data_IF_334965135668
#
_entry.id   IF_334965135668
#
_cell.length_a   1.000
_cell.length_b   1.000
_cell.length_c   1.000
_cell.angle_alpha   90.00
_cell.angle_beta   90.00
_cell.angle_gamma   90.00
#
_symmetry.space_group_name_H-M   'P 1'
#
loop_
_entity.id
_entity.type
_entity.pdbx_description
1 polymer ?
#
# COMPACT_ATOMS: atom_id res chain seq x y z
N UNK A 1 17.21 -3.82 0.44
CA UNK A 1 16.93 -2.57 1.25
C UNK A 1 15.41 -1.90 1.61
N UNK A 2 15.42 -2.73 2.86
CA UNK A 2 14.02 -2.99 3.26
C UNK A 2 13.47 -1.76 4.55
N UNK A 3 13.23 -0.93 3.68
CA UNK A 3 12.62 0.08 5.23
C UNK A 3 11.20 0.74 3.69
N UNK A 4 9.92 1.33 4.83
CA UNK A 4 9.37 1.38 4.32
C UNK A 4 9.06 3.03 3.39
N UNK A 5 9.65 3.91 3.93
CA UNK A 5 10.12 5.48 3.42
C UNK A 5 10.21 5.44 1.81
N UNK A 6 11.34 4.09 1.68
CA UNK A 6 11.43 4.48 0.04
C UNK A 6 10.42 4.27 -1.18
N UNK A 7 9.39 3.85 -0.90
CA UNK A 7 8.51 3.14 -1.49
C UNK A 7 7.43 3.78 -1.66
N UNK A 8 6.97 4.72 -0.95
CA UNK A 8 6.04 5.41 -0.74
C UNK A 8 6.24 6.97 -0.97
N UNK A 9 4.65 8.20 -1.38
CA UNK A 9 5.24 9.07 -1.66
C UNK A 9 6.50 10.04 -0.56
N UNK A 10 7.16 10.97 -1.54
CA UNK A 10 7.91 11.51 -0.49
C UNK A 10 7.53 12.54 0.41
N UNK A 11 7.81 12.54 1.61
CA UNK A 11 6.85 13.59 2.40
C UNK A 11 5.83 13.19 3.46
N UNK A 12 5.67 11.77 3.41
CA UNK A 12 4.82 10.71 3.50
C UNK A 12 5.20 10.89 5.53
N UNK A 13 4.11 11.11 6.36
CA UNK A 13 4.19 11.10 7.95
C UNK A 13 3.03 10.81 8.49
N UNK A 14 2.74 10.82 9.71
CA UNK A 14 1.22 10.47 10.52
C UNK A 14 0.83 12.21 10.56
N UNK A 15 -0.66 11.67 10.09
CA UNK A 15 -1.54 12.71 10.22
C UNK A 15 -1.90 13.49 8.49
N UNK A 16 -0.74 13.01 7.67
CA UNK A 16 -0.72 13.14 6.15
C UNK A 16 -2.49 12.19 5.49
N UNK A 17 -3.23 13.63 4.92
CA UNK A 17 -4.36 13.05 4.02
C UNK A 17 -4.04 12.90 2.55
N UNK A 18 -4.61 11.89 2.21
CA UNK A 18 -4.42 11.33 1.09
C UNK A 18 -5.39 11.88 0.08
N UNK A 19 -5.13 11.95 -1.42
CA UNK A 19 -6.45 11.23 -2.32
C UNK A 19 -6.19 10.23 -2.64
N UNK A 20 -7.28 9.44 -2.60
CA UNK A 20 -7.27 7.74 -3.51
C UNK A 20 -7.59 8.38 -4.70
N UNK A 21 -6.61 7.84 -5.87
CA UNK A 21 -7.13 7.68 -7.21
C UNK A 21 -7.26 6.29 -7.76
N UNK A 22 -8.41 5.99 -8.69
CA UNK A 22 -8.65 4.44 -9.10
C UNK A 22 -8.20 5.10 -10.65
N UNK A 23 -7.86 4.07 -11.82
CA UNK A 23 -7.84 4.66 -13.30
C UNK A 23 -9.23 4.23 -14.01
N UNK A 24 -9.70 5.12 -14.43
CA UNK A 24 -10.59 4.50 -14.96
C UNK A 24 -10.43 5.86 -16.47
N UNK A 25 -10.10 5.11 -17.58
CA UNK A 25 -9.95 6.13 -18.73
C UNK A 25 -8.37 7.25 -18.29
N UNK A 26 -8.44 8.01 -17.03
CA UNK A 26 -7.86 8.43 -16.62
C UNK A 26 -8.27 8.26 -15.08
N UNK A 27 -7.05 9.23 -14.69
CA UNK A 27 -7.15 8.63 -12.75
C UNK A 27 -7.96 9.20 -12.25
N UNK A 28 -8.98 9.41 -11.54
CA UNK A 28 -9.96 9.98 -11.24
C UNK A 28 -10.16 9.39 -9.43
N UNK A 29 -10.27 10.68 -8.61
CA UNK A 29 -10.30 10.50 -6.91
C UNK A 29 -11.94 9.84 -6.89
N UNK A 30 -11.13 8.37 -6.14
CA UNK A 30 -12.48 7.64 -5.30
C UNK A 30 -12.40 8.08 -4.31
N UNK A 31 -11.68 8.54 -3.47
CA UNK A 31 -11.48 8.85 -1.99
C UNK A 31 -11.22 9.56 -1.24
N UNK A 32 -10.84 9.56 -0.16
CA UNK A 32 -9.79 10.00 0.53
C UNK A 32 -9.27 9.30 2.12
N UNK A 33 -7.88 9.38 2.33
CA UNK A 33 -7.36 8.34 3.60
C UNK A 33 -6.37 9.47 4.23
N UNK A 34 -5.87 9.07 5.33
CA UNK A 34 -5.23 9.25 6.38
C UNK A 34 -4.08 8.10 6.38
N UNK A 35 -2.72 8.98 6.74
CA UNK A 35 -1.19 7.69 7.30
C UNK A 35 -1.43 7.90 8.80
N UNK A 36 -2.19 6.84 9.63
CA UNK A 36 -2.12 7.02 11.01
C UNK A 36 -0.92 6.29 11.98
N UNK A 37 -0.23 5.99 10.57
CA UNK A 37 0.84 5.00 11.59
C UNK A 37 2.30 5.30 10.33
N UNK A 38 3.27 5.79 10.87
CA UNK A 38 4.35 5.38 9.69
C UNK A 38 5.50 5.76 10.50
N UNK A 39 6.34 4.67 10.53
CA UNK A 39 7.63 4.26 10.70
C UNK A 39 8.62 3.94 9.21
N UNK A 40 9.48 3.95 9.91
CA UNK A 40 11.14 2.92 9.00
C UNK A 40 10.13 1.39 8.61
N UNK A 41 9.72 0.93 9.28
CA UNK A 41 8.92 -0.77 8.96
C UNK A 41 7.81 -0.86 9.10
N UNK A 42 6.73 -0.07 9.66
CA UNK A 42 5.47 0.04 9.44
C UNK A 42 4.74 0.97 9.10
N UNK A 43 3.60 1.02 8.26
CA UNK A 43 2.64 1.94 7.93
C UNK A 43 0.99 1.61 8.36
N UNK A 44 0.21 1.99 8.38
CA UNK A 44 -1.13 2.37 8.50
C UNK A 44 -2.03 3.04 8.03
N UNK A 45 -2.95 3.26 7.28
CA UNK A 45 -3.81 4.17 6.12
C UNK A 45 -5.20 3.81 6.16
N UNK A 46 -5.78 4.73 7.02
CA UNK A 46 -7.35 4.64 6.58
C UNK A 46 -7.97 5.74 6.00
N UNK A 47 -9.08 5.16 5.74
CA UNK A 47 -9.73 5.78 4.70
C UNK A 47 -11.16 5.40 4.23
N UNK A 48 -11.62 6.02 3.02
CA UNK A 48 -12.91 5.44 2.58
C UNK A 48 -12.71 5.89 0.92
N UNK A 49 -12.94 5.04 0.10
CA UNK A 49 -13.43 4.80 -1.30
C UNK A 49 -14.67 4.36 -1.67
N UNK A 50 -15.09 5.23 -3.23
CA UNK A 50 -15.99 5.57 -3.61
C UNK A 50 -16.02 4.64 -5.17
N UNK A 51 -16.32 3.65 -5.75
CA UNK A 51 -16.18 3.47 -7.11
C UNK A 51 -17.44 2.64 -7.01
N UNK A 52 -17.67 2.70 -8.58
CA UNK A 52 -18.53 2.28 -9.16
C UNK A 52 -19.00 0.42 -8.75
N UNK A 53 -20.14 0.80 -7.87
CA UNK A 53 -20.31 -0.71 -7.19
C UNK A 53 -19.48 -1.03 -6.02
N UNK A 54 -18.38 -0.13 -5.46
CA UNK A 54 -18.18 -0.41 -4.14
C UNK A 54 -18.11 1.05 -3.47
N UNK A 55 -18.49 0.80 -2.48
CA UNK A 55 -18.35 2.25 -1.62
C UNK A 55 -18.08 1.68 -0.02
N UNK A 56 -16.79 2.34 0.54
CA UNK A 56 -16.64 1.29 1.87
C UNK A 56 -15.22 1.66 2.15
N UNK A 57 -14.89 1.30 3.45
CA UNK A 57 -13.83 1.83 4.09
C UNK A 57 -12.64 1.46 3.74
N UNK A 58 -11.63 1.66 3.77
CA UNK A 58 -10.14 1.44 3.01
C UNK A 58 -9.26 1.74 4.57
N UNK A 59 -8.71 0.77 4.73
CA UNK A 59 -7.84 0.36 6.12
C UNK A 59 -6.92 -0.62 5.66
N UNK A 60 -5.36 -0.27 5.32
CA UNK A 60 -3.96 -0.52 4.97
C UNK A 60 -3.16 -0.76 6.25
N UNK A 61 -2.65 -1.68 6.54
CA UNK A 61 -1.51 -1.93 7.33
C UNK A 61 -0.79 -2.82 6.64
N UNK A 62 0.64 -2.47 7.00
CA UNK A 62 1.85 -3.42 6.78
C UNK A 62 3.10 -2.47 7.60
N UNK A 63 3.40 -4.13 7.91
CA UNK A 63 4.90 -3.83 8.77
C UNK A 63 5.80 -5.34 8.04
N UNK A 64 7.01 -5.23 8.02
CA UNK A 64 7.96 -5.45 7.89
C UNK A 64 8.59 -5.96 9.40
N UNK A 65 8.71 -7.47 9.69
CA UNK A 65 8.87 -8.01 10.78
C UNK A 65 10.39 -8.49 10.91
N UNK A 66 11.14 -8.41 9.90
CA UNK A 66 12.68 -8.79 10.70
C UNK A 66 13.44 -6.90 11.01
N UNK A 67 12.69 -5.79 11.03
CA UNK A 67 13.16 -4.48 10.73
C UNK A 67 14.75 -4.68 10.25
N UNK A 68 14.97 -5.48 9.45
CA UNK A 68 16.54 -4.78 8.64
C UNK A 68 16.91 -4.27 7.29
N UNK A 69 17.06 -3.24 7.44
CA UNK A 69 17.12 -2.24 6.88
C UNK A 69 17.73 -2.71 5.27
N UNK A 70 19.03 -3.65 5.48
CA UNK A 70 20.03 -4.19 4.46
C UNK A 70 19.05 -5.45 3.60
N UNK A 71 17.96 -6.00 4.24
CA UNK A 71 17.28 -7.01 3.74
C UNK A 71 16.36 -6.56 2.39
N UNK A 72 16.41 -7.57 1.40
CA UNK A 72 15.49 -7.85 0.11
C UNK A 72 14.29 -8.29 0.70
N UNK A 73 14.39 -9.33 1.08
CA UNK A 73 12.80 -9.82 1.28
C UNK A 73 12.89 -10.20 3.05
N UNK A 74 11.39 -10.40 3.52
CA UNK A 74 11.54 -11.34 4.60
C UNK A 74 10.03 -10.76 4.86
N UNK A 75 9.60 -11.72 6.23
CA UNK A 75 8.56 -12.05 6.56
C UNK A 75 7.88 -10.40 7.18
N UNK A 76 6.39 -10.36 7.04
CA UNK A 76 5.53 -9.09 7.21
C UNK A 76 4.50 -9.36 7.20
N UNK A 77 3.33 -8.57 7.70
CA UNK A 77 2.28 -8.50 8.16
C UNK A 77 1.36 -7.96 7.58
N UNK A 78 0.58 -8.03 6.74
CA UNK A 78 -0.23 -7.61 5.56
C UNK A 78 -1.74 -7.50 5.94
N UNK A 79 -2.95 -6.11 6.05
CA UNK A 79 -3.92 -6.45 6.08
C UNK A 79 -4.23 -5.15 5.68
N UNK A 80 -5.44 -5.81 4.55
CA UNK A 80 -6.17 -4.56 3.91
C UNK A 80 -7.97 -5.20 4.36
N UNK A 81 -8.52 -4.07 4.99
CA UNK A 81 -9.55 -3.72 5.68
C UNK A 81 -10.17 -5.07 6.91
N UNK A 82 -10.36 -6.26 6.71
CA UNK A 82 -11.13 -7.13 7.48
C UNK A 82 -9.88 -8.94 7.10
N UNK A 83 -9.05 -8.39 6.11
CA UNK A 83 -8.46 -9.97 5.15
C UNK A 83 -6.98 -9.17 6.22
N UNK A 84 -6.11 -9.97 6.74
CA UNK A 84 -5.33 -10.29 7.21
C UNK A 84 -4.58 -11.75 7.08
N UNK A 85 -3.21 -11.79 6.54
CA UNK A 85 -1.93 -12.50 6.52
C UNK A 85 -1.05 -12.07 7.07
N UNK A 86 -0.70 -12.53 8.47
CA UNK A 86 -0.12 -12.73 9.50
C UNK A 86 1.60 -13.37 9.00
N UNK A 87 1.42 -13.95 7.92
CA UNK A 87 2.52 -14.76 7.41
C UNK A 87 2.99 -14.54 5.88
N UNK A 88 2.65 -13.41 5.62
CA UNK A 88 2.71 -12.63 4.13
C UNK A 88 4.48 -12.50 4.35
N UNK A 89 4.84 -12.46 2.94
CA UNK A 89 6.10 -12.24 2.56
C UNK A 89 6.40 -11.14 1.54
N UNK A 90 7.64 -10.15 1.82
CA UNK A 90 7.77 -8.86 1.30
C UNK A 90 9.15 -9.42 0.40
N UNK A 91 9.33 -8.75 -0.69
CA UNK A 91 10.08 -8.93 -1.52
C UNK A 91 10.68 -6.84 -2.17
N UNK A 92 11.86 -6.56 -2.19
CA UNK A 92 12.44 -5.25 -2.54
C UNK A 92 12.99 -6.03 -4.09
N UNK A 93 12.93 -5.06 -4.65
CA UNK A 93 13.67 -5.23 -6.34
C UNK A 93 13.62 -3.43 -6.70
N UNK A 94 14.34 -3.40 -6.70
CA UNK A 94 14.85 -1.26 -7.57
C UNK A 94 14.12 -0.66 -6.23
N UNK A 95 12.97 -0.32 -6.58
CA UNK A 95 11.97 1.06 -6.11
C UNK A 95 10.74 0.35 -5.73
N UNK A 96 11.24 -1.15 -6.14
CA UNK A 96 9.24 -1.74 -5.81
C UNK A 96 9.34 -2.48 -4.65
N UNK A 97 8.55 -2.48 -3.44
CA UNK A 97 8.20 -3.23 -2.54
C UNK A 97 6.96 -3.99 -3.14
N UNK A 98 7.30 -5.78 -3.16
CA UNK A 98 6.02 -6.59 -3.43
C UNK A 98 5.78 -7.33 -2.22
N UNK A 99 4.22 -7.22 -1.43
CA UNK A 99 4.46 -8.06 -0.57
C UNK A 99 3.01 -9.18 -1.15
N UNK A 100 3.25 -10.39 -0.66
CA UNK A 100 2.90 -11.50 -1.33
C UNK A 100 2.22 -11.87 0.24
N UNK A 101 0.73 -12.43 0.03
CA UNK A 101 -0.44 -12.33 0.73
C UNK A 101 -1.48 -13.70 0.53
N UNK A 102 -2.01 -14.29 1.03
CA UNK A 102 -3.25 -14.59 1.12
C UNK A 102 -4.92 -13.98 1.51
N UNK A 103 -5.29 -12.93 1.11
CA UNK A 103 -5.94 -12.27 1.23
C UNK A 103 -7.90 -12.44 1.04
N UNK A 104 -8.29 -13.25 1.83
CA UNK A 104 -9.55 -13.73 1.49
C UNK A 104 -9.82 -14.75 0.56
N UNK A 105 -9.10 -15.89 1.07
CA UNK A 105 -8.22 -17.18 0.69
C UNK A 105 -8.12 -17.13 -1.02
N UNK A 106 -7.13 -16.01 -1.14
CA UNK A 106 -6.56 -15.93 -2.61
C UNK A 106 -5.31 -15.16 -2.53
N UNK A 107 -4.46 -16.26 -2.70
CA UNK A 107 -3.02 -15.74 -3.10
C UNK A 107 -3.11 -14.51 -4.17
N UNK A 108 -2.34 -13.13 -3.57
CA UNK A 108 -2.54 -12.08 -4.26
C UNK A 108 -1.19 -11.17 -4.11
N UNK A 109 -0.53 -10.18 -5.06
CA UNK A 109 0.69 -9.55 -4.72
C UNK A 109 0.02 -8.17 -4.81
N UNK A 110 0.93 -7.51 -3.80
CA UNK A 110 0.79 -5.91 -4.14
C UNK A 110 2.10 -5.48 -4.25
N UNK A 111 2.42 -4.76 -4.98
CA UNK A 111 3.43 -3.33 -5.70
C UNK A 111 3.35 -2.43 -4.92
N UNK A 112 4.15 -1.60 -3.90
CA UNK A 112 3.68 -0.28 -3.79
C UNK A 112 5.55 0.41 -4.11
N UNK A 113 4.85 1.37 -4.93
CA UNK A 113 6.17 2.35 -5.87
C UNK A 113 6.04 3.40 -5.62
N UNK A 114 6.86 4.55 -5.20
CA UNK A 114 7.19 6.13 -5.67
C UNK A 114 6.28 6.08 -7.05
N UNK A 115 5.45 6.61 -7.67
CA UNK A 115 5.08 7.49 -8.79
C UNK A 115 5.67 8.76 -9.23
N UNK A 116 5.37 9.76 -10.16
CA UNK A 116 4.69 10.64 -10.55
C UNK A 116 6.07 11.50 -9.72
N UNK A 117 7.38 11.24 -9.76
CA UNK A 117 8.24 11.63 -9.54
C UNK A 117 8.53 11.65 -7.96
N UNK A 118 7.93 10.71 -7.51
CA UNK A 118 7.52 10.34 -5.85
C UNK A 118 6.72 11.38 -5.19
N UNK A 119 5.73 12.04 -5.77
CA UNK A 119 4.39 12.99 -5.80
C UNK A 119 3.37 11.98 -4.94
N UNK A 120 3.70 10.77 -5.53
CA UNK A 120 2.20 9.90 -5.21
C UNK A 120 2.98 8.47 -5.07
N UNK A 121 2.30 7.58 -4.22
CA UNK A 121 2.87 6.31 -4.10
C UNK A 121 1.50 5.40 -4.66
N UNK A 122 2.06 4.59 -5.89
CA UNK A 122 1.32 3.61 -6.67
C UNK A 122 1.06 1.96 -5.68
N UNK A 123 0.09 1.91 -5.69
CA UNK A 123 -0.40 0.61 -5.38
C UNK A 123 -0.98 0.16 -6.08
N UNK A 124 -0.66 -1.50 -6.51
CA UNK A 124 -1.05 -2.17 -7.91
C UNK A 124 -0.88 -3.55 -7.11
N UNK A 125 -2.48 -4.24 -6.71
CA UNK A 125 -2.72 -5.23 -6.75
C UNK A 125 -2.96 -6.10 -7.98
N UNK A 126 -2.65 -7.31 -7.61
CA UNK A 126 -2.64 -8.54 -8.87
C UNK A 126 -3.02 -9.96 -7.63
N UNK A 127 -3.85 -10.65 -9.18
CA UNK A 127 -4.03 -11.92 -8.37
C UNK A 127 -5.67 -11.88 -8.74
N UNK A 128 -6.26 -12.71 -8.12
CA UNK A 128 -8.00 -12.94 -8.27
C UNK A 128 -8.15 -11.60 -8.99
N UNK A 129 -7.90 -10.46 -8.82
CA UNK A 129 -8.36 -9.07 -9.12
C UNK A 129 -6.73 -8.19 -9.80
N UNK A 130 -6.75 -7.48 -10.26
CA UNK A 130 -6.20 -6.59 -10.55
C UNK A 130 -6.77 -5.09 -10.99
N UNK A 131 -6.01 -4.80 -9.64
CA UNK A 131 -6.39 -2.97 -9.50
C UNK A 131 -5.41 -2.38 -9.68
N UNK A 132 -5.13 -1.13 -9.63
CA UNK A 132 -4.20 0.22 -9.27
C UNK A 132 -4.84 1.06 -8.98
N UNK A 133 -4.15 1.23 -8.01
CA UNK A 133 -4.43 2.99 -7.09
C UNK A 133 -3.34 3.75 -6.72
N UNK A 134 -3.20 5.45 -6.91
CA UNK A 134 -2.63 5.93 -6.37
C UNK A 134 -2.82 6.55 -5.47
N UNK A 135 -1.93 6.94 -4.35
CA UNK A 135 -2.03 7.86 -3.09
C UNK A 135 -1.13 8.76 -3.44
N UNK A 136 -2.25 10.30 -3.04
CA UNK A 136 -1.90 11.52 -3.54
C UNK A 136 -1.78 12.21 -2.17
N UNK A 137 -0.66 12.45 -1.69
CA UNK A 137 -0.55 13.25 -0.47
C UNK A 137 -0.86 15.17 -0.82
N UNK A 138 -1.53 15.57 0.30
CA UNK A 138 -2.60 16.89 0.49
C UNK A 138 -2.16 17.78 0.90
#
# INVERSE_FOLDING_TARGET
MATIPPFVAKGTHIGQKQTVKAQKMVWIPVGSAEVTQFSGYEVTIAGQISILGYSGNMNIYLQLLDNDPAATSGPCILRLNKHEDAQAVYHVNKNVLTVQAVLGNYKQAISITPCNGGTQTECKLTGKVNETVHLEPK
#
